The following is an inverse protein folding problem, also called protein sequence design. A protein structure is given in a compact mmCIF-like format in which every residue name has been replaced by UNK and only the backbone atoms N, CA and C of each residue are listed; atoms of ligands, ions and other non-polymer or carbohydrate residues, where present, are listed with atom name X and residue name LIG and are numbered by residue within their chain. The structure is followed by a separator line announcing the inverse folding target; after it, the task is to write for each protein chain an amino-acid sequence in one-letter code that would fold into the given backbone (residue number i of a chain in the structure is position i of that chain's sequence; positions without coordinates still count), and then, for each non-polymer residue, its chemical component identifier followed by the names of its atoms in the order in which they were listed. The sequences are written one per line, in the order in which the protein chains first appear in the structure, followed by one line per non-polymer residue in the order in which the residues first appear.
data_IF_371576227655
#
_entry.id   IF_371576227655
#
_cell.length_a   1.000
_cell.length_b   1.000
_cell.length_c   1.000
_cell.angle_alpha   90.00
_cell.angle_beta   90.00
_cell.angle_gamma   90.00
#
_symmetry.space_group_name_H-M   'P 1'
#
loop_
_entity.id
_entity.type
_entity.pdbx_description
1 polymer ?
#
# COMPACT_ATOMS: atom_id res chain seq x y z
N UNK A 1 39.44 -29.20 -35.09
CA UNK A 1 39.14 -28.89 -36.86
C UNK A 1 38.38 -29.78 -37.09
N UNK A 2 36.54 -29.20 -37.14
CA UNK A 2 36.04 -30.34 -37.70
C UNK A 2 36.33 -30.60 -39.56
N UNK A 3 36.32 -31.98 -39.76
CA UNK A 3 36.65 -32.93 -40.80
C UNK A 3 35.77 -31.99 -42.37
N UNK A 4 36.88 -31.39 -43.31
CA UNK A 4 35.88 -31.16 -44.68
C UNK A 4 34.67 -32.03 -44.68
N UNK A 5 33.67 -31.57 -44.83
CA UNK A 5 32.28 -32.17 -45.28
C UNK A 5 32.36 -32.51 -46.91
N UNK A 6 33.03 -33.09 -47.56
CA UNK A 6 33.16 -33.56 -49.03
C UNK A 6 31.88 -34.03 -49.71
N UNK A 7 30.90 -33.63 -49.05
CA UNK A 7 29.26 -33.65 -49.76
C UNK A 7 29.17 -32.66 -50.34
N UNK A 8 28.96 -33.29 -51.56
CA UNK A 8 28.31 -32.20 -52.65
C UNK A 8 26.43 -32.13 -52.89
N UNK A 9 25.87 -30.89 -53.21
CA UNK A 9 24.69 -31.09 -53.26
C UNK A 9 24.32 -30.28 -54.58
N UNK A 10 23.19 -30.44 -55.21
CA UNK A 10 22.59 -29.77 -56.27
C UNK A 10 22.54 -28.12 -55.97
N UNK A 11 23.12 -27.53 -56.96
CA UNK A 11 22.75 -26.00 -57.42
C UNK A 11 22.39 -25.28 -58.35
N UNK A 12 21.69 -24.09 -58.75
CA UNK A 12 21.43 -23.88 -60.49
C UNK A 12 22.68 -22.17 -60.04
N UNK A 13 23.52 -22.29 -61.24
CA UNK A 13 24.64 -21.04 -61.41
C UNK A 13 23.98 -20.47 -62.27
N UNK A 14 24.04 -19.13 -62.58
CA UNK A 14 23.53 -18.39 -63.32
C UNK A 14 25.28 -17.03 -63.41
N UNK A 15 25.47 -17.42 -64.78
CA UNK A 15 26.40 -16.07 -65.08
C UNK A 15 26.36 -14.94 -65.09
N UNK A 16 24.86 -14.58 -65.72
CA UNK A 16 24.43 -13.17 -65.66
C UNK A 16 22.83 -13.26 -65.74
N UNK A 17 22.17 -11.97 -65.67
CA UNK A 17 20.65 -11.84 -64.86
C UNK A 17 19.87 -12.42 -66.43
N UNK A 18 20.41 -13.09 -67.87
CA UNK A 18 19.72 -13.49 -69.18
C UNK A 18 20.35 -14.96 -69.04
N UNK A 19 20.90 -15.54 -68.72
CA UNK A 19 21.14 -17.11 -69.12
C UNK A 19 20.37 -18.00 -68.34
N UNK A 20 20.04 -19.28 -68.98
CA UNK A 20 19.53 -20.26 -68.05
C UNK A 20 19.82 -20.95 -67.01
N UNK A 21 19.79 -20.74 -66.25
CA UNK A 21 20.86 -21.43 -64.88
C UNK A 21 20.99 -22.85 -64.40
N UNK A 22 22.61 -22.82 -65.28
CA UNK A 22 23.34 -24.15 -65.12
C UNK A 22 23.27 -25.00 -64.29
N UNK A 23 22.86 -26.35 -64.21
CA UNK A 23 23.22 -26.89 -62.85
C UNK A 23 24.48 -27.07 -62.58
N UNK A 24 24.60 -27.06 -61.29
CA UNK A 24 25.77 -27.03 -61.03
C UNK A 24 26.04 -28.00 -59.93
N UNK A 25 27.16 -28.38 -59.05
CA UNK A 25 27.28 -28.98 -57.96
C UNK A 25 28.01 -28.09 -56.93
N UNK A 26 27.52 -27.93 -55.62
CA UNK A 26 28.21 -27.12 -54.36
C UNK A 26 28.37 -27.87 -53.64
N UNK A 27 30.08 -27.34 -53.21
CA UNK A 27 30.08 -27.78 -51.92
C UNK A 27 31.21 -26.67 -50.64
N UNK A 28 30.72 -26.80 -49.77
CA UNK A 28 31.38 -25.75 -48.57
C UNK A 28 32.26 -26.10 -48.04
N UNK A 29 33.85 -25.37 -48.35
CA UNK A 29 35.09 -25.26 -48.43
C UNK A 29 35.48 -24.78 -46.92
N UNK A 30 36.62 -24.63 -46.66
CA UNK A 30 37.26 -23.93 -45.57
C UNK A 30 37.87 -22.34 -46.35
N UNK A 31 37.41 -22.44 -47.87
CA UNK A 31 38.28 -21.24 -48.07
C UNK A 31 36.70 -20.39 -49.22
N UNK A 32 35.80 -21.28 -49.29
CA UNK A 32 34.84 -20.57 -49.69
C UNK A 32 33.55 -21.51 -50.26
N UNK A 33 32.62 -21.37 -51.02
CA UNK A 33 31.51 -22.52 -51.38
C UNK A 33 32.26 -22.43 -53.26
N UNK A 34 32.49 -23.72 -52.95
CA UNK A 34 33.39 -24.34 -54.47
C UNK A 34 31.94 -24.76 -55.26
N UNK A 35 31.90 -24.29 -56.17
CA UNK A 35 31.44 -24.81 -57.91
C UNK A 35 31.81 -25.53 -58.69
N UNK A 36 31.16 -26.45 -59.01
CA UNK A 36 31.57 -27.68 -60.24
C UNK A 36 30.80 -27.89 -61.18
N UNK A 37 31.12 -28.36 -62.36
CA UNK A 37 30.07 -28.60 -63.73
C UNK A 37 30.04 -27.00 -64.53
N UNK A 38 30.68 -25.99 -64.52
CA UNK A 38 30.73 -24.68 -64.96
C UNK A 38 31.00 -25.22 -66.21
N UNK A 39 30.91 -24.31 -67.46
CA UNK A 39 30.49 -24.17 -68.99
C UNK A 39 32.27 -25.09 -69.43
N UNK A 40 33.47 -24.33 -68.67
CA UNK A 40 34.89 -24.43 -68.36
C UNK A 40 35.77 -25.57 -68.02
N UNK A 41 34.24 -26.26 -67.26
CA UNK A 41 35.24 -27.35 -66.62
C UNK A 41 35.94 -26.90 -65.29
N UNK A 42 36.26 -26.12 -64.90
CA UNK A 42 37.07 -25.47 -64.18
C UNK A 42 36.16 -25.35 -62.28
N UNK A 43 36.62 -25.61 -61.71
CA UNK A 43 36.25 -25.60 -60.49
C UNK A 43 36.16 -23.89 -59.75
N UNK A 44 34.93 -23.34 -59.66
CA UNK A 44 34.92 -21.54 -59.05
C UNK A 44 34.90 -21.83 -57.72
N UNK A 45 35.76 -20.89 -57.17
CA UNK A 45 35.21 -20.88 -55.51
C UNK A 45 34.97 -19.26 -55.41
N UNK A 46 33.83 -19.27 -54.43
CA UNK A 46 33.96 -18.35 -53.87
C UNK A 46 33.68 -18.14 -52.37
N UNK A 47 34.83 -17.04 -51.97
CA UNK A 47 35.26 -16.79 -51.09
C UNK A 47 34.36 -16.24 -50.17
N UNK A 48 34.17 -16.86 -49.05
CA UNK A 48 33.06 -16.64 -47.80
C UNK A 48 32.79 -15.03 -47.23
N UNK A 49 34.30 -14.15 -46.94
CA UNK A 49 34.08 -12.84 -47.13
C UNK A 49 33.65 -11.68 -48.07
N UNK A 50 33.32 -12.46 -49.10
CA UNK A 50 32.58 -11.67 -50.61
C UNK A 50 31.36 -11.87 -51.04
N UNK A 51 30.96 -12.74 -50.06
CA UNK A 51 29.06 -14.10 -50.32
C UNK A 51 28.44 -12.26 -50.02
N UNK A 52 27.15 -11.91 -50.87
CA UNK A 52 26.50 -11.07 -50.27
C UNK A 52 24.73 -11.85 -50.72
N UNK A 53 23.79 -11.45 -50.05
CA UNK A 53 22.67 -11.66 -49.89
C UNK A 53 21.79 -10.66 -49.52
N UNK A 54 20.59 -10.60 -50.39
CA UNK A 54 19.43 -9.39 -50.43
C UNK A 54 18.22 -10.04 -50.67
N UNK A 55 17.36 -10.31 -49.64
CA UNK A 55 17.45 -9.97 -48.12
C UNK A 55 18.36 -10.48 -47.49
N UNK A 56 19.18 -10.49 -46.37
CA UNK A 56 19.72 -11.24 -45.73
C UNK A 56 19.62 -12.66 -44.99
N UNK A 57 19.72 -13.51 -45.21
CA UNK A 57 19.40 -15.29 -44.89
C UNK A 57 18.59 -15.18 -43.47
N UNK A 58 17.62 -16.07 -43.18
CA UNK A 58 17.40 -16.61 -41.99
C UNK A 58 18.20 -17.72 -41.49
N UNK A 59 18.41 -17.92 -40.12
CA UNK A 59 19.32 -18.99 -39.55
C UNK A 59 18.26 -20.03 -40.17
N UNK A 60 17.10 -20.22 -40.26
CA UNK A 60 16.18 -21.52 -40.66
C UNK A 60 16.43 -21.62 -41.46
N UNK A 61 16.63 -20.36 -42.86
CA UNK A 61 16.66 -20.97 -44.23
C UNK A 61 17.31 -22.47 -44.45
N UNK A 62 16.45 -23.35 -45.68
CA UNK A 62 17.01 -24.38 -46.49
C UNK A 62 17.42 -24.09 -48.02
N UNK A 63 16.89 -23.02 -48.32
CA UNK A 63 17.28 -22.52 -49.02
C UNK A 63 17.32 -21.30 -49.70
N UNK A 64 18.58 -20.87 -50.33
CA UNK A 64 18.48 -19.37 -50.88
C UNK A 64 19.66 -18.97 -52.15
N UNK A 65 19.41 -17.47 -52.43
CA UNK A 65 20.28 -17.15 -53.85
C UNK A 65 21.40 -16.16 -52.68
N UNK A 66 22.71 -16.95 -53.69
CA UNK A 66 23.73 -15.44 -53.31
C UNK A 66 24.54 -14.97 -53.75
N UNK A 67 24.95 -13.95 -54.35
CA UNK A 67 25.41 -13.38 -55.39
C UNK A 67 27.22 -13.20 -54.68
N UNK A 68 28.10 -13.26 -55.35
CA UNK A 68 29.38 -12.63 -54.96
C UNK A 68 29.79 -11.25 -55.35
N UNK A 69 30.23 -10.48 -54.59
CA UNK A 69 30.34 -9.31 -54.54
C UNK A 69 31.56 -8.78 -55.71
N UNK A 70 32.54 -9.78 -56.05
CA UNK A 70 33.18 -9.34 -57.20
C UNK A 70 32.67 -10.01 -58.72
N UNK A 71 31.56 -10.76 -59.11
CA UNK A 71 31.05 -11.27 -59.88
C UNK A 71 29.73 -10.66 -59.86
N UNK A 72 28.82 -9.55 -60.01
CA UNK A 72 27.54 -8.97 -58.95
C UNK A 72 26.33 -9.77 -60.15
N UNK A 73 26.54 -9.89 -61.40
CA UNK A 73 25.92 -10.30 -61.88
C UNK A 73 25.35 -12.26 -61.90
N UNK A 74 26.30 -12.28 -61.26
CA UNK A 74 26.22 -13.80 -61.09
C UNK A 74 25.65 -14.32 -59.81
N UNK A 75 24.79 -15.20 -59.71
CA UNK A 75 23.99 -16.01 -58.76
C UNK A 75 23.93 -17.29 -58.45
N UNK A 76 24.08 -17.56 -57.11
CA UNK A 76 23.87 -18.96 -57.02
C UNK A 76 22.60 -19.76 -56.14
N UNK A 77 21.95 -20.14 -56.46
CA UNK A 77 20.70 -20.68 -55.97
C UNK A 77 21.35 -22.12 -55.60
N UNK A 78 21.00 -21.92 -54.31
CA UNK A 78 21.43 -23.49 -53.27
C UNK A 78 20.51 -23.86 -52.23
N UNK A 79 20.47 -25.24 -52.33
CA UNK A 79 19.46 -25.65 -51.44
C UNK A 79 20.36 -26.79 -50.66
N UNK A 80 20.66 -26.64 -49.52
CA UNK A 80 21.39 -27.67 -48.50
C UNK A 80 20.95 -27.70 -47.29
N UNK A 81 20.38 -28.61 -46.55
CA UNK A 81 20.03 -28.98 -45.11
C UNK A 81 20.76 -28.16 -44.15
N UNK A 82 20.18 -27.05 -43.56
CA UNK A 82 20.84 -26.71 -42.45
C UNK A 82 21.60 -25.39 -42.61
N UNK A 83 21.60 -24.96 -44.43
CA UNK A 83 22.24 -24.09 -45.04
C UNK A 83 22.45 -22.70 -44.10
N UNK A 84 21.23 -22.39 -43.37
CA UNK A 84 21.38 -20.99 -42.55
C UNK A 84 22.25 -20.87 -41.11
N UNK A 85 22.73 -22.80 -40.68
CA UNK A 85 23.52 -22.79 -39.32
C UNK A 85 24.62 -22.83 -39.87
N UNK A 86 24.98 -23.14 -41.20
CA UNK A 86 26.37 -23.46 -41.96
C UNK A 86 26.83 -22.43 -42.61
N UNK A 87 25.83 -21.36 -43.18
CA UNK A 87 26.53 -19.72 -43.43
C UNK A 87 26.44 -19.04 -42.13
N UNK A 88 25.85 -18.93 -40.97
CA UNK A 88 25.76 -18.51 -39.64
C UNK A 88 27.70 -18.60 -39.39
N UNK A 89 27.96 -20.16 -39.34
CA UNK A 89 29.37 -20.40 -39.11
C UNK A 89 30.49 -20.10 -40.06
N UNK A 90 30.33 -19.94 -41.59
CA UNK A 90 31.23 -19.68 -42.46
C UNK A 90 31.31 -18.17 -43.00
N UNK A 91 30.44 -17.26 -43.21
CA UNK A 91 29.65 -16.29 -43.70
C UNK A 91 28.52 -15.80 -42.84
N UNK A 92 28.94 -15.14 -41.61
CA UNK A 92 27.74 -14.72 -40.83
C UNK A 92 27.16 -13.09 -41.17
N UNK A 93 28.06 -12.36 -42.21
CA UNK A 93 27.69 -10.95 -42.46
C UNK A 93 26.38 -11.25 -43.51
N UNK A 94 26.32 -12.49 -44.37
CA UNK A 94 25.22 -12.95 -45.07
C UNK A 94 23.72 -13.45 -44.27
N UNK A 95 23.87 -13.14 -43.00
CA UNK A 95 22.98 -14.01 -42.28
C UNK A 95 22.41 -12.67 -41.23
N UNK A 96 21.20 -12.63 -40.96
CA UNK A 96 20.49 -11.87 -40.33
C UNK A 96 20.56 -12.14 -38.62
N UNK A 97 20.92 -11.38 -37.66
CA UNK A 97 21.16 -11.67 -36.74
C UNK A 97 19.38 -12.02 -35.73
N UNK A 98 19.85 -12.96 -34.84
CA UNK A 98 18.51 -13.49 -33.99
C UNK A 98 18.50 -12.55 -33.41
N UNK A 99 18.24 -10.98 -33.59
CA UNK A 99 17.20 -10.36 -32.14
C UNK A 99 16.24 -10.78 -31.79
N UNK A 100 15.76 -11.57 -31.08
CA UNK A 100 14.17 -11.60 -30.10
C UNK A 100 13.80 -10.37 -29.74
N UNK A 101 13.01 -10.08 -30.29
CA UNK A 101 11.81 -9.24 -29.65
C UNK A 101 11.25 -9.93 -28.67
N UNK A 102 10.78 -11.15 -28.28
CA UNK A 102 10.40 -11.65 -27.63
C UNK A 102 11.03 -11.34 -26.02
N UNK A 103 11.78 -11.05 -25.48
CA UNK A 103 13.03 -11.21 -24.29
C UNK A 103 12.49 -9.52 -23.92
N UNK A 104 12.08 -8.36 -24.59
CA UNK A 104 11.44 -7.07 -24.67
C UNK A 104 10.04 -6.74 -24.08
N UNK A 105 9.45 -7.84 -24.03
CA UNK A 105 7.73 -8.19 -23.71
C UNK A 105 8.36 -8.29 -22.51
N UNK A 106 9.12 -9.59 -21.86
CA UNK A 106 8.86 -9.58 -20.49
C UNK A 106 8.96 -8.46 -19.39
N UNK A 107 10.61 -7.45 -20.10
CA UNK A 107 11.11 -6.64 -19.63
C UNK A 107 10.02 -5.57 -19.49
N UNK A 108 9.04 -5.30 -20.44
CA UNK A 108 8.03 -4.01 -20.45
C UNK A 108 6.85 -5.14 -19.35
N UNK A 109 6.75 -5.95 -19.34
CA UNK A 109 5.76 -6.73 -18.36
C UNK A 109 6.36 -6.44 -16.70
N UNK A 110 7.54 -6.94 -16.39
CA UNK A 110 8.03 -6.62 -15.58
C UNK A 110 8.47 -4.77 -14.67
N UNK A 111 8.59 -4.06 -15.62
CA UNK A 111 8.91 -2.63 -15.73
C UNK A 111 6.96 -2.69 -14.92
N UNK A 112 5.88 -2.59 -16.11
CA UNK A 112 4.50 -2.32 -15.38
C UNK A 112 4.88 -2.38 -14.32
N UNK A 113 4.73 -4.37 -13.51
CA UNK A 113 4.36 -4.60 -12.48
C UNK A 113 5.15 -4.16 -11.35
N UNK A 114 6.34 -3.64 -11.59
CA UNK A 114 6.92 -2.74 -10.65
C UNK A 114 6.64 -1.14 -10.61
N UNK A 115 6.21 -0.93 -11.44
CA UNK A 115 5.24 0.35 -11.76
C UNK A 115 4.48 0.35 -10.77
N UNK A 116 2.82 -0.86 -10.93
CA UNK A 116 2.00 -0.85 -10.42
C UNK A 116 2.17 -0.90 -8.83
N UNK A 117 3.44 -1.83 -8.22
CA UNK A 117 3.53 -2.04 -6.88
C UNK A 117 3.71 -0.94 -6.56
N UNK A 118 4.90 -0.17 -7.02
CA UNK A 118 5.27 1.24 -6.58
C UNK A 118 4.24 1.40 -6.10
N UNK A 119 3.44 1.68 -7.33
CA UNK A 119 1.84 2.94 -7.24
C UNK A 119 1.18 2.69 -5.84
N UNK A 120 0.71 1.02 -5.83
CA UNK A 120 -0.03 0.72 -4.62
C UNK A 120 0.73 1.61 -3.47
N UNK A 121 1.55 0.83 -3.75
CA UNK A 121 2.82 1.15 -2.24
C UNK A 121 3.10 2.61 -1.49
N UNK A 122 2.93 3.64 -2.79
CA UNK A 122 2.99 5.14 -2.39
C UNK A 122 1.32 5.46 -1.94
N UNK A 123 0.24 4.99 -2.86
CA UNK A 123 -0.74 4.98 -2.07
C UNK A 123 -1.52 4.35 -0.91
N UNK A 124 -1.01 3.58 -0.67
CA UNK A 124 -0.94 2.95 0.30
C UNK A 124 -0.59 3.69 1.63
N UNK A 125 1.37 4.28 1.81
CA UNK A 125 2.09 5.10 2.47
C UNK A 125 1.25 6.59 2.69
N UNK A 126 0.85 7.25 1.60
CA UNK A 126 0.56 8.30 1.02
C UNK A 126 -0.86 9.14 2.48
N UNK A 127 -1.56 7.58 2.54
CA UNK A 127 -2.72 7.91 3.26
C UNK A 127 -3.80 8.99 2.97
N UNK A 128 -4.26 8.65 1.41
CA UNK A 128 -5.12 9.58 0.80
C UNK A 128 -6.46 9.52 1.47
N UNK A 129 -7.13 8.84 2.30
CA UNK A 129 -8.07 9.14 3.15
C UNK A 129 -7.89 10.10 4.33
N UNK A 130 -6.91 10.66 4.98
CA UNK A 130 -6.16 11.46 5.28
C UNK A 130 -6.62 12.79 5.28
N UNK A 131 -6.02 13.34 3.81
CA UNK A 131 -6.59 13.89 2.87
C UNK A 131 -7.44 14.43 2.61
N UNK A 132 -8.50 13.48 2.02
CA UNK A 132 -9.70 14.07 2.29
C UNK A 132 -10.43 14.37 2.83
N UNK A 133 -10.32 13.90 4.42
CA UNK A 133 -10.79 13.85 5.52
C UNK A 133 -10.61 15.32 6.19
N UNK A 134 -9.29 15.85 5.42
CA UNK A 134 -9.09 17.13 5.91
C UNK A 134 -9.76 18.54 4.82
N UNK A 135 -10.31 17.71 4.02
CA UNK A 135 -11.18 18.90 2.77
C UNK A 135 -12.54 18.77 3.43
N UNK A 136 -13.09 17.85 4.59
CA UNK A 136 -14.23 18.33 4.86
C UNK A 136 -14.70 19.51 5.72
N UNK A 137 -15.09 19.96 5.31
CA UNK A 137 -15.82 21.19 6.38
C UNK A 137 -16.06 20.52 8.00
N UNK A 138 -15.61 21.58 8.75
CA UNK A 138 -15.51 21.50 10.39
C UNK A 138 -17.30 20.84 10.76
N UNK A 139 -18.09 21.83 10.29
CA UNK A 139 -19.56 21.59 10.75
C UNK A 139 -20.11 20.87 10.08
N UNK A 140 -19.70 19.72 8.77
CA UNK A 140 -20.06 18.76 8.02
C UNK A 140 -19.54 17.57 9.09
N UNK A 141 -18.00 17.49 9.52
CA UNK A 141 -17.40 16.23 10.22
C UNK A 141 -18.32 16.42 12.04
N UNK A 142 -18.62 17.80 12.22
CA UNK A 142 -19.50 17.96 13.52
C UNK A 142 -20.99 17.60 13.42
N UNK A 143 -21.41 17.54 12.73
CA UNK A 143 -23.10 16.80 11.82
C UNK A 143 -22.79 15.50 12.09
N UNK A 144 -22.13 14.92 11.17
CA UNK A 144 -21.90 13.56 10.90
C UNK A 144 -21.25 12.69 12.60
N UNK A 145 -20.19 13.43 13.22
CA UNK A 145 -19.97 13.01 14.64
C UNK A 145 -20.89 13.03 15.59
N UNK A 146 -22.01 13.87 15.41
CA UNK A 146 -23.38 14.13 16.84
C UNK A 146 -24.03 12.50 15.89
N UNK A 147 -24.31 12.52 14.68
CA UNK A 147 -25.08 11.44 14.03
C UNK A 147 -24.37 9.86 14.49
N UNK A 148 -23.09 9.23 14.13
CA UNK A 148 -22.20 8.27 14.67
C UNK A 148 -22.16 8.46 16.37
N UNK A 149 -22.40 9.22 17.15
CA UNK A 149 -22.54 9.34 18.64
C UNK A 149 -23.54 8.55 18.95
N UNK A 150 -24.76 9.30 18.41
CA UNK A 150 -26.06 9.04 18.51
C UNK A 150 -27.05 7.95 17.85
N UNK A 151 -25.71 7.58 16.89
CA UNK A 151 -26.09 5.79 16.58
C UNK A 151 -25.24 4.90 17.90
N UNK A 152 -24.65 5.34 18.25
CA UNK A 152 -23.54 4.50 19.43
C UNK A 152 -24.15 4.18 20.65
N UNK A 153 -24.79 5.77 20.82
CA UNK A 153 -25.45 5.67 22.52
C UNK A 153 -26.68 5.30 22.55
N UNK A 154 -27.70 5.30 21.62
CA UNK A 154 -29.06 4.76 21.10
C UNK A 154 -29.45 3.89 22.13
N UNK A 155 -28.44 3.03 22.25
CA UNK A 155 -29.16 1.83 23.38
C UNK A 155 -28.67 1.87 24.70
N UNK A 156 -27.92 3.20 24.97
CA UNK A 156 -26.92 3.17 26.59
C UNK A 156 -28.00 4.30 26.88
N UNK A 157 -27.77 4.02 28.12
CA UNK A 157 -28.00 5.72 28.93
C UNK A 157 -27.24 6.34 29.32
N UNK A 158 -27.43 7.58 29.07
CA UNK A 158 -25.74 8.75 29.03
C UNK A 158 -26.25 9.38 30.02
N UNK A 159 -25.03 9.17 31.14
CA UNK A 159 -24.33 9.68 32.15
C UNK A 159 -24.25 11.08 32.70
N UNK A 160 -24.90 11.86 33.22
CA UNK A 160 -25.50 13.14 33.13
C UNK A 160 -25.85 13.57 34.93
N UNK A 161 -25.09 13.13 35.54
CA UNK A 161 -25.20 14.10 37.20
C UNK A 161 -23.93 15.17 37.26
N UNK A 162 -24.97 16.80 37.09
CA UNK A 162 -24.29 17.46 37.26
C UNK A 162 -22.59 17.80 37.78
N UNK A 163 -22.44 17.47 39.34
CA UNK A 163 -21.04 17.46 39.70
C UNK A 163 -20.37 16.42 39.05
N UNK A 164 -20.64 15.13 38.28
CA UNK A 164 -19.64 14.11 38.00
C UNK A 164 -19.36 14.84 36.56
N UNK A 165 -20.09 15.19 35.69
CA UNK A 165 -19.47 15.69 34.43
C UNK A 165 -18.94 16.96 34.63
N UNK A 166 -18.73 18.21 35.36
CA UNK A 166 -17.56 18.69 35.83
C UNK A 166 -16.39 18.33 35.41
N UNK A 167 -15.95 16.99 35.97
CA UNK A 167 -14.60 16.60 36.54
C UNK A 167 -14.04 15.97 35.07
N UNK A 168 -15.13 15.54 34.15
CA UNK A 168 -14.57 14.98 32.37
C UNK A 168 -14.66 16.54 31.78
N UNK A 169 -15.14 17.20 31.94
CA UNK A 169 -15.08 18.73 31.86
C UNK A 169 -13.74 19.22 31.86
N UNK A 170 -13.61 19.52 33.45
CA UNK A 170 -12.42 20.14 33.45
C UNK A 170 -11.48 19.17 32.80
N UNK A 171 -11.22 18.03 33.15
CA UNK A 171 -9.89 17.53 32.60
C UNK A 171 -9.70 17.67 31.13
N UNK A 172 -11.22 17.38 30.05
CA UNK A 172 -10.70 18.04 28.89
C UNK A 172 -10.74 19.23 28.70
N UNK A 173 -10.56 20.69 29.31
CA UNK A 173 -10.17 21.64 29.46
C UNK A 173 -9.06 21.88 29.96
N UNK A 174 -8.54 20.91 30.61
CA UNK A 174 -6.79 20.92 31.37
C UNK A 174 -6.19 20.60 30.38
N UNK A 175 -6.53 19.52 29.26
CA UNK A 175 -5.81 18.95 28.22
C UNK A 175 -5.82 19.72 27.03
N UNK A 176 -6.64 20.40 26.54
CA UNK A 176 -6.83 20.97 25.29
C UNK A 176 -6.58 22.79 25.65
N UNK A 177 -6.26 23.15 26.80
CA UNK A 177 -6.18 24.33 27.08
C UNK A 177 -5.12 25.05 26.50
N UNK A 178 -4.25 24.67 26.55
CA UNK A 178 -3.03 25.53 25.23
C UNK A 178 -2.57 25.12 23.67
N UNK A 179 -3.94 24.22 23.53
CA UNK A 179 -4.00 23.81 21.87
C UNK A 179 -5.08 24.23 21.00
N UNK A 180 -4.42 25.04 20.36
CA UNK A 180 -5.43 25.80 18.88
C UNK A 180 -6.12 24.57 18.40
N UNK A 181 -6.98 24.05 18.67
CA UNK A 181 -8.10 22.98 17.80
C UNK A 181 -8.85 23.56 17.09
N UNK A 182 -9.48 23.36 16.15
CA UNK A 182 -10.14 23.85 15.22
C UNK A 182 -11.98 23.38 15.64
N UNK A 183 -11.78 22.86 16.41
CA UNK A 183 -13.38 22.38 17.38
C UNK A 183 -12.64 21.85 18.64
N UNK A 184 -13.90 22.61 19.86
CA UNK A 184 -13.35 22.24 21.07
C UNK A 184 -13.75 20.61 21.20
N UNK A 185 -13.57 19.52 21.54
CA UNK A 185 -13.92 18.36 22.05
C UNK A 185 -15.55 18.64 22.55
N UNK A 186 -16.11 17.44 22.04
CA UNK A 186 -17.40 17.31 23.09
C UNK A 186 -17.51 15.74 23.74
N UNK A 187 -17.40 15.36 25.01
CA UNK A 187 -17.20 14.48 25.73
C UNK A 187 -18.65 13.76 25.99
N UNK A 188 -18.99 12.69 25.57
CA UNK A 188 -20.54 11.95 26.23
C UNK A 188 -20.07 11.27 26.47
N UNK A 189 -20.58 11.01 28.03
CA UNK A 189 -20.48 9.24 29.12
C UNK A 189 -21.54 8.48 29.13
N UNK A 190 -21.56 7.16 28.80
CA UNK A 190 -22.66 6.71 28.58
C UNK A 190 -22.12 5.00 29.46
N UNK A 191 -23.49 4.85 29.82
CA UNK A 191 -23.98 3.84 30.81
C UNK A 191 -23.77 2.19 30.26
N UNK A 192 -22.26 2.41 29.47
CA UNK A 192 -22.51 0.56 28.98
C UNK A 192 -21.05 0.16 29.84
N UNK A 193 -20.98 -1.00 29.99
CA UNK A 193 -20.11 -1.75 31.04
C UNK A 193 -18.83 -2.11 29.86
N UNK A 194 -18.85 -2.13 28.43
CA UNK A 194 -17.43 -2.21 27.68
C UNK A 194 -16.37 -1.53 28.46
N UNK A 195 -15.40 -2.01 28.48
CA UNK A 195 -14.01 -1.11 28.83
C UNK A 195 -13.41 -0.19 27.60
N UNK A 196 -13.84 0.74 27.36
CA UNK A 196 -13.38 1.65 25.49
C UNK A 196 -14.06 3.27 26.17
N UNK A 197 -13.59 3.75 25.05
CA UNK A 197 -13.32 4.90 24.48
C UNK A 197 -13.51 5.26 23.28
N UNK A 198 -13.74 5.91 22.09
CA UNK A 198 -14.15 6.34 21.34
C UNK A 198 -14.14 7.84 20.79
N UNK A 199 -12.94 8.13 19.48
CA UNK A 199 -13.64 9.21 18.76
C UNK A 199 -14.43 9.02 17.51
N UNK A 200 -15.45 10.15 17.34
CA UNK A 200 -16.34 10.48 16.03
C UNK A 200 -15.66 11.29 15.67
N UNK A 201 -16.43 12.02 14.21
CA UNK A 201 -15.94 13.03 13.41
C UNK A 201 -16.30 14.70 14.26
N UNK A 202 -15.49 15.02 13.85
CA UNK A 202 -15.60 17.04 14.27
C UNK A 202 -15.32 17.01 16.25
N UNK A 203 -14.51 15.88 16.24
CA UNK A 203 -14.07 16.42 17.87
C UNK A 203 -15.36 15.47 18.93
N UNK A 204 -15.69 14.68 18.69
CA UNK A 204 -16.71 13.69 19.14
C UNK A 204 -16.86 12.43 20.09
N UNK A 205 -16.41 12.92 21.21
CA UNK A 205 -15.96 12.07 21.86
C UNK A 205 -17.29 10.77 22.79
N UNK A 206 -16.84 9.43 22.99
CA UNK A 206 -17.33 8.61 23.98
C UNK A 206 -16.53 8.15 24.84
N UNK A 207 -16.82 8.24 26.10
CA UNK A 207 -16.04 7.39 26.86
C UNK A 207 -17.20 6.57 27.26
N UNK A 208 -17.04 5.33 27.81
CA UNK A 208 -17.73 4.08 28.76
C UNK A 208 -17.59 4.06 30.11
N UNK A 209 -18.74 4.15 30.82
CA UNK A 209 -18.78 3.73 32.36
C UNK A 209 -17.51 2.56 32.57
N UNK A 210 -18.02 1.59 31.93
CA UNK A 210 -16.76 0.15 31.80
C UNK A 210 -15.76 0.71 31.98
N UNK A 211 -15.05 1.54 30.81
CA UNK A 211 -13.68 2.08 31.15
C UNK A 211 -13.39 3.22 32.28
N UNK A 212 -14.06 3.89 32.62
CA UNK A 212 -14.25 4.68 34.06
C UNK A 212 -14.40 4.04 35.17
N UNK A 213 -15.07 2.80 35.31
CA UNK A 213 -14.87 2.07 36.51
C UNK A 213 -13.60 1.58 36.51
N UNK A 214 -12.73 0.98 35.41
CA UNK A 214 -11.55 -0.14 35.37
C UNK A 214 -10.30 0.89 35.50
N UNK A 215 -10.61 1.81 35.09
CA UNK A 215 -9.38 3.11 35.51
C UNK A 215 -9.38 3.11 37.19
N UNK A 216 -7.84 3.51 37.12
CA UNK A 216 -7.27 2.99 38.55
C UNK A 216 -6.91 4.42 38.78
N UNK A 217 -6.18 5.05 38.26
CA UNK A 217 -6.09 6.73 38.36
C UNK A 217 -7.14 7.79 37.52
N UNK A 218 -7.30 8.90 38.27
CA UNK A 218 -7.11 9.83 37.43
C UNK A 218 -6.45 9.63 36.00
N UNK A 219 -4.89 10.07 35.87
CA UNK A 219 -4.29 10.30 34.90
C UNK A 219 -4.52 8.96 34.26
N UNK A 220 -4.63 7.58 34.14
CA UNK A 220 -4.88 6.81 33.32
C UNK A 220 -6.27 7.13 32.19
N UNK A 221 -7.30 7.82 32.95
CA UNK A 221 -8.80 8.46 32.21
C UNK A 221 -7.79 9.89 31.82
N UNK A 222 -7.13 10.79 31.84
CA UNK A 222 -6.29 11.89 31.46
C UNK A 222 -5.24 10.97 30.03
N UNK A 223 -5.01 10.19 30.34
CA UNK A 223 -4.19 9.30 29.27
C UNK A 223 -4.92 9.00 27.89
N UNK A 224 -5.59 7.92 27.97
CA UNK A 224 -6.93 7.59 27.43
C UNK A 224 -7.70 9.16 26.46
N UNK A 225 -8.32 10.08 27.17
CA UNK A 225 -8.89 11.08 26.69
C UNK A 225 -7.88 11.52 25.62
N UNK A 226 -6.72 11.99 26.42
CA UNK A 226 -5.58 12.71 25.76
C UNK A 226 -5.34 12.12 24.14
N UNK A 227 -5.07 10.20 24.45
CA UNK A 227 -5.62 9.64 23.24
C UNK A 227 -6.17 9.71 22.18
N UNK A 228 -7.45 10.07 22.74
CA UNK A 228 -8.43 9.88 21.69
C UNK A 228 -8.82 11.31 21.53
N UNK A 229 -7.93 12.18 21.85
CA UNK A 229 -8.20 13.88 21.94
C UNK A 229 -7.04 14.00 20.12
N UNK A 230 -6.34 12.94 20.70
CA UNK A 230 -5.42 12.59 19.45
C UNK A 230 -5.68 11.99 17.76
N UNK A 231 -6.66 10.92 18.04
CA UNK A 231 -7.42 10.71 16.76
C UNK A 231 -7.99 11.61 16.43
N UNK A 232 -8.96 12.56 17.25
CA UNK A 232 -9.41 13.32 16.38
C UNK A 232 -8.66 15.13 16.02
N UNK A 233 -7.53 15.17 16.43
CA UNK A 233 -6.51 16.02 15.74
C UNK A 233 -5.77 15.57 14.49
N UNK A 234 -5.59 14.09 14.38
CA UNK A 234 -5.01 13.54 13.68
C UNK A 234 -6.56 13.20 11.96
N UNK A 235 -7.24 13.08 12.87
CA UNK A 235 -8.91 13.13 11.57
C UNK A 235 -8.86 11.56 11.31
N UNK A 236 -8.36 10.57 12.01
CA UNK A 236 -8.59 9.27 12.31
C UNK A 236 -9.89 8.86 12.02
N UNK A 237 -10.73 9.11 13.35
CA UNK A 237 -12.38 9.05 12.72
C UNK A 237 -13.00 9.39 11.32
N UNK A 238 -12.41 10.57 10.75
CA UNK A 238 -13.23 10.90 9.21
C UNK A 238 -12.42 9.56 8.42
N UNK A 239 -11.06 9.51 8.23
CA UNK A 239 -10.29 8.85 7.29
C UNK A 239 -10.72 7.61 7.84
N UNK A 240 -11.28 6.95 8.71
CA UNK A 240 -11.84 5.96 9.02
C UNK A 240 -12.83 5.71 8.32
N UNK A 241 -14.11 6.25 8.02
CA UNK A 241 -14.56 6.35 7.34
C UNK A 241 -14.68 6.31 5.90
N UNK A 242 -13.62 7.49 5.33
CA UNK A 242 -13.33 6.81 3.76
C UNK A 242 -13.02 6.09 3.36
N UNK A 243 -12.03 5.31 4.56
CA UNK A 243 -11.46 4.12 4.19
C UNK A 243 -12.52 2.55 4.10
N UNK A 244 -13.37 2.60 5.13
CA UNK A 244 -14.09 1.96 5.04
C UNK A 244 -15.48 1.87 4.02
N UNK A 245 -16.14 2.58 3.82
CA UNK A 245 -17.34 3.34 3.01
C UNK A 245 -16.86 3.30 1.64
N UNK A 246 -15.32 4.07 1.20
CA UNK A 246 -15.07 4.40 -0.12
C UNK A 246 -15.49 5.37 -0.38
N UNK A 247 -14.55 6.34 -1.09
CA UNK A 247 -14.71 7.74 -1.43
C UNK A 247 -15.53 8.49 -2.27
N UNK A 248 -16.67 7.57 -2.74
CA UNK A 248 -17.97 7.90 -3.50
C UNK A 248 -18.58 7.55 -2.98
N UNK A 249 -19.06 6.82 -1.84
CA UNK A 249 -19.98 6.98 -1.05
C UNK A 249 -19.80 7.98 0.95
N UNK A 250 -18.54 8.30 0.73
CA UNK A 250 -18.05 8.68 2.08
C UNK A 250 -18.43 10.29 1.29
N UNK A 251 -17.91 10.74 0.17
CA UNK A 251 -18.38 12.04 -0.31
C UNK A 251 -20.15 12.60 -0.47
N UNK A 252 -20.67 11.05 -0.86
CA UNK A 252 -22.31 11.32 -0.67
C UNK A 252 -22.67 11.42 0.52
N UNK A 253 -22.22 10.85 1.40
CA UNK A 253 -22.77 10.93 3.16
C UNK A 253 -21.79 12.33 3.79
N UNK A 254 -20.90 13.32 2.83
CA UNK A 254 -20.57 14.00 3.14
C UNK A 254 -21.58 15.42 2.72
N UNK A 255 -21.84 15.39 1.21
CA UNK A 255 -22.64 16.21 1.02
C UNK A 255 -24.21 15.92 1.00
N UNK A 256 -24.43 14.94 2.16
CA UNK A 256 -25.79 15.36 2.13
C UNK A 256 -26.81 14.06 2.06
N UNK A 257 -26.60 12.83 1.27
CA UNK A 257 -27.03 12.00 0.83
C UNK A 257 -27.92 10.75 2.11
N UNK A 258 -28.96 11.27 1.46
CA UNK A 258 -30.06 10.58 2.75
C UNK A 258 -29.71 9.13 3.34
N UNK A 259 -29.08 8.46 2.65
CA UNK A 259 -29.55 7.19 2.88
C UNK A 259 -28.34 6.24 3.87
N UNK A 260 -27.56 6.82 3.86
CA UNK A 260 -26.47 6.08 4.25
C UNK A 260 -26.03 5.93 5.98
N UNK A 261 -26.45 7.11 7.11
CA UNK A 261 -25.58 7.22 8.08
C UNK A 261 -26.79 6.50 9.89
N UNK A 262 -27.05 5.65 8.99
CA UNK A 262 -28.07 4.85 9.64
C UNK A 262 -27.51 3.24 10.56
N UNK A 263 -26.71 2.97 10.10
CA UNK A 263 -25.16 1.78 10.16
C UNK A 263 -23.83 2.74 10.81
N UNK A 264 -23.32 3.43 10.31
CA UNK A 264 -22.36 4.18 10.48
C UNK A 264 -21.57 3.65 11.88
N UNK A 265 -22.74 4.24 12.83
CA UNK A 265 -21.66 3.76 14.31
C UNK A 265 -21.58 2.75 14.49
N UNK A 266 -22.62 1.60 14.23
CA UNK A 266 -21.79 0.37 14.23
C UNK A 266 -20.17 -0.57 13.36
N UNK A 267 -20.20 0.21 12.65
CA UNK A 267 -19.29 0.19 11.86
C UNK A 267 -17.55 0.72 12.36
N UNK A 268 -17.99 1.84 12.96
CA UNK A 268 -16.70 2.98 13.78
C UNK A 268 -16.27 1.97 15.21
N UNK A 269 -17.60 1.29 15.58
CA UNK A 269 -17.37 0.75 17.08
C UNK A 269 -16.63 -0.93 16.57
N UNK A 270 -16.35 -1.32 15.11
CA UNK A 270 -15.44 -2.13 14.52
C UNK A 270 -14.29 -2.09 13.85
N UNK A 271 -13.98 -0.48 13.87
CA UNK A 271 -12.94 -0.02 13.01
C UNK A 271 -11.97 -0.31 13.71
N UNK A 272 -10.48 -0.75 13.14
CA UNK A 272 -9.31 -0.70 14.01
C UNK A 272 -8.45 0.07 13.29
N UNK A 273 -7.65 0.97 14.24
CA UNK A 273 -6.54 1.82 14.13
C UNK A 273 -5.29 0.97 13.41
N UNK A 274 -5.01 1.92 12.43
CA UNK A 274 -3.52 1.41 11.57
C UNK A 274 -2.34 1.37 13.04
N UNK A 275 -1.21 0.90 12.75
CA UNK A 275 -0.16 0.94 13.49
C UNK A 275 -0.31 2.42 13.72
N UNK A 276 0.60 3.21 12.46
CA UNK A 276 0.79 4.41 12.29
C UNK A 276 -0.38 5.52 12.90
N UNK A 277 -1.66 5.31 12.75
CA UNK A 277 -2.39 5.87 12.88
C UNK A 277 -2.56 6.02 14.88
N UNK A 278 -2.56 5.12 15.50
CA UNK A 278 -2.01 4.94 17.13
C UNK A 278 -0.76 5.77 17.69
N UNK A 279 0.31 5.38 16.71
CA UNK A 279 1.70 6.20 17.04
C UNK A 279 1.21 7.72 16.61
N UNK A 280 0.70 7.89 15.99
CA UNK A 280 0.17 9.49 15.51
C UNK A 280 -0.53 10.09 16.62
N UNK A 281 -1.74 9.26 17.39
CA UNK A 281 -2.78 9.53 18.64
C UNK A 281 -1.92 9.66 19.59
N UNK A 282 -0.63 8.81 19.73
CA UNK A 282 -0.03 9.06 20.81
C UNK A 282 0.95 9.98 21.18
N UNK A 283 1.81 9.99 20.28
CA UNK A 283 2.62 11.51 19.78
C UNK A 283 1.78 12.59 20.41
N UNK A 284 0.77 12.99 19.88
CA UNK A 284 -0.64 13.39 20.47
C UNK A 284 -0.79 13.66 21.29
N UNK A 285 -1.50 12.40 22.27
CA UNK A 285 -1.66 12.49 23.89
C UNK A 285 -0.47 12.75 24.63
N UNK A 286 0.87 12.30 24.39
CA UNK A 286 1.90 12.99 25.36
C UNK A 286 2.37 14.11 25.31
N UNK A 287 2.18 15.02 23.69
CA UNK A 287 2.07 16.33 24.18
C UNK A 287 0.83 16.68 24.74
N UNK A 288 -0.32 17.02 24.79
CA UNK A 288 -1.21 17.44 25.74
C UNK A 288 -1.25 16.85 27.41
N UNK A 289 -0.78 15.60 27.36
CA UNK A 289 -0.12 15.57 28.74
C UNK A 289 0.80 16.28 28.94
N UNK A 290 2.03 16.68 28.39
CA UNK A 290 2.77 17.32 28.63
C UNK A 290 2.68 18.74 28.89
N UNK A 291 1.88 19.42 27.73
CA UNK A 291 1.52 20.88 27.93
C UNK A 291 0.53 21.46 28.77
N UNK A 292 -0.51 19.95 29.39
CA UNK A 292 -1.42 19.98 30.85
C UNK A 292 -0.41 19.75 31.91
N UNK A 293 0.55 20.00 31.56
CA UNK A 293 1.51 19.07 32.76
C UNK A 293 0.75 17.90 33.86
N UNK A 294 0.44 17.42 33.32
CA UNK A 294 -0.68 15.98 33.57
C UNK A 294 0.90 14.53 33.96
N UNK A 295 0.69 14.07 34.43
CA UNK A 295 1.74 12.95 34.49
C UNK A 295 1.06 11.84 33.34
N UNK A 296 2.62 11.57 32.21
CA UNK A 296 2.42 10.75 31.46
C UNK A 296 2.45 9.23 31.46
N UNK A 297 2.44 8.95 33.13
CA UNK A 297 2.51 7.82 33.91
C UNK A 297 1.27 6.93 33.78
N UNK A 298 0.22 7.41 33.82
CA UNK A 298 -1.38 6.93 33.65
C UNK A 298 -1.36 6.44 32.42
N UNK A 299 -1.12 6.71 30.67
CA UNK A 299 -0.96 6.29 29.77
C UNK A 299 -0.13 5.10 29.57
N UNK A 300 0.95 5.27 30.34
CA UNK A 300 2.31 4.32 30.22
C UNK A 300 1.18 2.68 30.87
N UNK A 301 0.90 3.41 32.25
CA UNK A 301 0.56 2.20 33.20
C UNK A 301 -0.72 1.72 32.54
N UNK A 302 -1.58 2.13 32.36
CA UNK A 302 -2.69 1.92 30.97
C UNK A 302 -2.76 0.92 30.12
N UNK A 303 -1.62 1.12 28.94
CA UNK A 303 -1.11 0.12 28.02
C UNK A 303 -0.51 -1.03 28.52
N UNK A 304 0.30 -1.02 29.96
CA UNK A 304 0.80 -2.38 30.40
C UNK A 304 -0.15 -3.03 30.70
N UNK A 305 -1.49 -2.80 31.31
CA UNK A 305 -2.37 -2.75 32.17
C UNK A 305 -3.27 -3.59 31.14
N UNK A 306 -3.86 -3.17 30.29
CA UNK A 306 -4.18 -3.71 28.96
C UNK A 306 -3.39 -5.05 28.66
N UNK A 307 -2.03 -4.48 27.77
CA UNK A 307 -1.23 -5.79 27.27
C UNK A 307 -1.29 -6.83 28.15
N UNK A 308 -0.84 -6.92 29.27
CA UNK A 308 -0.49 -7.81 29.94
C UNK A 308 -1.59 -9.01 30.17
N UNK A 309 -2.81 -8.37 30.53
CA UNK A 309 -4.24 -8.98 30.61
C UNK A 309 -4.67 -9.67 29.44
N UNK A 310 -3.51 -9.42 28.26
CA UNK A 310 -4.07 -10.51 26.84
C UNK A 310 -2.63 -11.76 27.36
N UNK A 311 -1.83 -11.62 27.72
CA UNK A 311 -0.76 -12.83 27.56
C UNK A 311 -1.35 -14.18 28.71
N UNK A 312 -1.99 -13.70 29.44
CA UNK A 312 -2.08 -15.12 30.33
C UNK A 312 -3.10 -15.20 31.73
N UNK A 313 -4.54 -14.01 31.03
CA UNK A 313 -5.36 -14.47 32.15
C UNK A 313 -6.51 -14.06 31.48
N UNK A 314 -7.00 -15.28 31.23
CA UNK A 314 -8.83 -15.62 30.74
C UNK A 314 -9.79 -15.04 31.93
N UNK A 315 -10.51 -13.96 31.36
CA UNK A 315 -11.24 -13.56 32.39
C UNK A 315 -11.30 -12.04 32.74
N UNK A 316 -10.01 -11.19 31.42
CA UNK A 316 -10.45 -9.49 32.26
C UNK A 316 -11.05 -9.07 31.03
N UNK A 317 -12.42 -8.49 31.97
CA UNK A 317 -13.50 -7.29 30.85
C UNK A 317 -12.72 -6.25 30.32
N UNK A 318 -11.29 -6.30 30.23
CA UNK A 318 -10.24 -4.82 29.39
C UNK A 318 -10.12 -5.28 27.81
N UNK A 319 -10.81 -6.12 27.46
CA UNK A 319 -10.37 -6.53 25.75
C UNK A 319 -10.84 -5.71 24.90
N UNK A 320 -11.99 -4.62 25.25
CA UNK A 320 -12.95 -3.84 24.22
C UNK A 320 -11.86 -2.64 23.70
N UNK A 321 -10.79 -2.10 24.47
CA UNK A 321 -10.28 -0.91 24.21
C UNK A 321 -8.89 -1.43 22.89
N UNK A 322 -8.52 -2.84 23.45
CA UNK A 322 -7.40 -3.32 22.52
C UNK A 322 -8.17 -3.84 21.09
N UNK A 323 -9.36 -3.87 21.10
CA UNK A 323 -10.32 -4.64 19.40
C UNK A 323 -10.14 -3.06 18.93
N UNK A 324 -10.19 -2.25 19.02
CA UNK A 324 -10.37 -0.72 18.30
C UNK A 324 -8.39 -0.73 18.29
N UNK A 325 -8.06 -0.89 19.51
CA UNK A 325 -6.66 0.14 19.15
C UNK A 325 -5.39 -0.88 19.87
N UNK A 326 -4.93 -1.41 18.58
CA UNK A 326 -4.27 -2.36 19.08
C UNK A 326 -2.45 -2.21 19.80
N UNK A 327 -1.66 -2.89 19.80
CA UNK A 327 -0.37 -2.92 19.91
C UNK A 327 0.22 -2.09 21.61
N UNK A 328 -1.19 -2.74 22.44
CA UNK A 328 -0.76 -1.84 23.43
C UNK A 328 1.14 -1.75 24.65
N UNK A 329 1.37 -2.97 24.56
CA UNK A 329 2.56 -3.17 24.80
C UNK A 329 4.19 -2.40 24.43
N UNK A 330 4.19 -2.32 22.76
CA UNK A 330 4.84 -1.41 21.92
C UNK A 330 4.60 0.12 22.53
N UNK A 331 3.35 0.34 22.46
CA UNK A 331 2.88 1.88 22.70
C UNK A 331 3.31 2.27 24.28
N UNK A 332 3.74 1.23 25.09
CA UNK A 332 3.73 1.31 26.58
C UNK A 332 5.32 1.82 26.48
N UNK A 333 6.17 0.90 25.62
CA UNK A 333 7.51 1.16 25.30
C UNK A 333 7.87 2.33 24.91
N UNK A 334 7.05 2.70 23.93
CA UNK A 334 7.41 3.73 23.02
C UNK A 334 7.51 5.64 24.05
N UNK A 335 5.81 5.53 24.65
CA UNK A 335 5.67 6.14 25.68
C UNK A 335 6.81 6.22 26.79
N UNK A 336 7.67 5.56 27.37
CA UNK A 336 8.24 5.05 28.30
C UNK A 336 9.46 6.14 27.48
N UNK A 337 9.89 6.18 26.36
CA UNK A 337 10.97 6.55 25.84
C UNK A 337 10.95 7.85 25.89
N UNK A 338 9.81 8.49 25.85
CA UNK A 338 9.46 10.18 25.74
C UNK A 338 9.83 11.04 26.90
N UNK A 339 10.37 12.22 26.44
CA UNK A 339 10.46 13.25 27.48
C UNK A 339 10.19 13.09 28.41
N UNK A 340 10.38 12.62 29.74
CA UNK A 340 10.10 13.03 31.29
C UNK A 340 9.69 14.65 31.55
N UNK A 341 8.92 14.87 32.22
CA UNK A 341 8.46 16.24 32.57
C UNK A 341 7.87 15.74 34.58
N UNK A 342 8.05 17.27 34.80
CA UNK A 342 7.51 17.34 36.27
C UNK A 342 5.71 16.97 36.26
N UNK A 343 5.13 16.40 36.51
CA UNK A 343 3.92 15.99 35.65
C UNK A 343 2.93 16.07 37.77
N UNK A 344 1.83 16.78 36.92
CA UNK A 344 1.12 16.69 38.36
C UNK A 344 -0.01 16.04 38.39
N UNK A 345 -1.50 15.91 38.72
CA UNK A 345 -2.48 14.83 39.39
C UNK A 345 -3.06 15.59 38.20
N UNK A 346 -3.76 14.89 37.87
CA UNK A 346 -5.20 15.17 36.24
C UNK A 346 -6.30 15.79 37.48
N UNK A 347 -6.88 14.96 38.47
CA UNK A 347 -7.83 15.16 39.25
C UNK A 347 -7.55 15.70 40.57
N UNK A 348 -8.36 16.14 41.36
CA UNK A 348 -8.27 15.86 42.70
C UNK A 348 -9.07 14.77 43.49
N UNK A 349 -8.66 14.13 44.79
CA UNK A 349 -9.27 12.93 45.20
C UNK A 349 -10.78 13.25 45.07
N UNK A 350 -11.43 14.51 45.59
CA UNK A 350 -12.53 14.70 45.48
C UNK A 350 -13.43 14.40 44.02
N UNK A 351 -12.95 15.22 43.16
CA UNK A 351 -12.98 15.20 41.51
C UNK A 351 -12.91 13.87 41.08
N UNK A 352 -12.11 13.04 41.29
CA UNK A 352 -12.01 11.74 41.00
C UNK A 352 -12.69 10.81 41.94
N UNK A 353 -13.30 10.95 42.58
CA UNK A 353 -14.23 10.19 43.53
C UNK A 353 -16.01 10.91 42.71
N UNK A 354 -15.98 11.99 42.35
CA UNK A 354 -16.91 12.74 41.43
C UNK A 354 -17.30 11.58 40.17
N UNK A 355 -16.47 11.54 39.57
CA UNK A 355 -15.98 10.57 38.16
C UNK A 355 -16.17 9.34 38.07
N UNK A 356 -15.50 8.90 39.08
CA UNK A 356 -16.28 7.54 39.73
C UNK A 356 -17.43 6.92 39.41
N UNK A 357 -18.56 7.96 40.04
CA UNK A 357 -20.32 7.99 40.66
C UNK A 357 -21.00 8.73 39.49
N UNK A 358 -20.00 9.02 37.95
CA UNK A 358 -21.01 9.63 36.81
C UNK A 358 -22.10 9.12 36.53
N UNK A 359 -22.60 7.44 36.74
CA UNK A 359 -23.43 6.75 36.17
C UNK A 359 -24.26 6.71 37.09
N UNK A 360 -23.84 7.26 38.47
CA UNK A 360 -25.00 6.67 39.56
C UNK A 360 -26.82 7.58 38.49
N UNK A 361 -26.78 8.24 38.05
CA UNK A 361 -27.62 9.15 37.61
C UNK A 361 -27.49 9.03 36.71
N UNK A 362 -28.67 8.70 35.89
CA UNK A 362 -28.53 8.36 33.84
C UNK A 362 -29.70 8.61 33.52
N UNK A 363 -30.14 9.29 32.62
CA UNK A 363 -30.88 9.63 31.46
C UNK A 363 -30.90 8.93 29.92
N UNK A 364 -31.95 8.81 29.71
CA UNK A 364 -32.12 8.50 28.02
C UNK A 364 -31.42 9.37 27.05
N UNK A 365 -30.51 9.23 26.17
CA UNK A 365 -30.13 9.89 24.86
C UNK A 365 -31.07 11.20 24.28
N UNK A 366 -31.00 12.51 24.70
CA UNK A 366 -32.33 13.44 24.02
C UNK A 366 -33.10 14.02 24.99
N UNK A 367 -33.23 13.60 26.32
CA UNK A 367 -34.26 14.19 27.20
C UNK A 367 -33.27 15.31 28.07
N UNK A 368 -33.70 16.70 27.95
CA UNK A 368 -32.94 17.70 28.81
C UNK A 368 -33.84 17.49 30.28
#
# INVERSE_FOLDING_TARGET
MPEPDNQRWPARFFADERTAGTPVRVHLSDRGIVISGTADDDELIWPYGALEAEPRVSPEVQSTTISYKYMPESRLEIAIPGLGEKLSRYAPQVVASRFSLSLLKYVFIGAFLGAAIWMLVTLYNAQPARWIASAIPEATRQSLGRSVISSMAKRYRVCNSAPDRKSVDLLTAKLVGSTSLSSKPNVLVVDWSLVNAFAAPGGQLLLTNGFIRAARTPEEVAGVLAHEIGHSIELHPEAGIVRTVGIAAALDLIMGGGGGLSGIGNLLLRNRYARQDERAADEQALRLLREARISQSGLIDFFERIGRSQNGQAGSTIGGLFQTHPYPLERASRARRSPTYDGRQALTQEQWRALKKICNETKPLGQK
#
